data_IF_439968438788
#
_entry.id   IF_439968438788
#
_cell.length_a   1.000
_cell.length_b   1.000
_cell.length_c   1.000
_cell.angle_alpha   90.00
_cell.angle_beta   90.00
_cell.angle_gamma   90.00
#
_symmetry.space_group_name_H-M   'P 1'
#
loop_
_entity.id
_entity.type
_entity.pdbx_description
1 polymer ?
#
# COMPACT_ATOMS: atom_id res chain seq x y z
N UNK A 1 -12.00 -10.98 -6.12
CA UNK A 1 -12.47 -12.03 -6.46
C UNK A 1 -11.57 -13.02 -6.42
N UNK A 2 -10.43 -12.82 -6.75
CA UNK A 2 -8.71 -14.13 -6.57
C UNK A 2 -8.85 -14.02 -5.06
N UNK A 3 -8.50 -12.81 -4.52
CA UNK A 3 -8.23 -12.78 -2.41
C UNK A 3 -9.27 -13.80 -2.15
N UNK A 4 -10.83 -13.67 -2.12
CA UNK A 4 -11.90 -14.66 -1.88
C UNK A 4 -11.65 -16.36 -2.19
N UNK A 5 -11.25 -16.37 -3.03
CA UNK A 5 -10.80 -17.87 -3.52
C UNK A 5 -9.33 -18.78 -2.93
N UNK A 6 -8.34 -17.64 -2.71
CA UNK A 6 -7.04 -18.02 -2.22
C UNK A 6 -7.94 -18.50 -0.42
N UNK A 7 -8.45 -17.26 0.10
CA UNK A 7 -8.97 -17.15 1.65
C UNK A 7 -9.79 -18.27 1.54
N UNK A 8 -11.06 -18.53 0.73
CA UNK A 8 -11.69 -19.81 0.82
C UNK A 8 -11.02 -21.02 0.79
N UNK A 9 -10.12 -21.35 -0.08
CA UNK A 9 -9.57 -22.24 -0.29
C UNK A 9 -8.19 -22.72 0.68
N UNK A 10 -7.45 -21.64 2.12
CA UNK A 10 -6.57 -21.59 2.75
C UNK A 10 -5.40 -21.74 1.93
N UNK A 11 -5.09 -21.57 0.29
CA UNK A 11 -3.84 -21.65 -0.11
C UNK A 11 -3.27 -20.75 0.80
N UNK A 12 -1.85 -21.52 0.31
CA UNK A 12 -0.35 -21.05 0.94
C UNK A 12 0.54 -20.40 0.06
N UNK A 13 0.60 -20.67 -1.14
CA UNK A 13 0.86 -20.47 -2.54
C UNK A 13 0.50 -18.74 -3.13
N UNK A 14 1.32 -18.09 -3.44
CA UNK A 14 0.96 -16.89 -3.91
C UNK A 14 0.00 -16.81 -5.29
N UNK A 15 -1.30 -15.91 -5.09
CA UNK A 15 -1.58 -15.93 -6.83
C UNK A 15 -1.20 -15.77 -7.44
N UNK A 16 -1.19 -16.34 -8.44
CA UNK A 16 -0.81 -15.84 -10.15
C UNK A 16 -0.77 -14.47 -10.19
N UNK A 17 0.09 -13.91 -10.15
CA UNK A 17 0.11 -12.50 -10.52
C UNK A 17 0.28 -12.48 -12.28
N UNK A 18 -0.49 -11.37 -12.48
CA UNK A 18 -0.57 -11.09 -14.09
C UNK A 18 0.39 -10.37 -14.44
N UNK A 19 1.07 -10.30 -15.66
CA UNK A 19 1.80 -9.21 -16.34
C UNK A 19 1.35 -7.75 -15.61
N UNK A 20 -0.07 -7.61 -16.03
CA UNK A 20 -0.92 -6.43 -15.47
C UNK A 20 -0.59 -5.65 -14.43
N UNK A 21 -0.93 -7.16 -13.38
CA UNK A 21 -0.17 -6.63 -12.10
C UNK A 21 0.63 -6.29 -11.61
N UNK A 22 1.82 -7.35 -12.37
CA UNK A 22 3.12 -6.84 -11.85
C UNK A 22 3.66 -5.73 -12.39
N UNK A 23 3.16 -4.79 -13.66
CA UNK A 23 3.05 -3.70 -14.58
C UNK A 23 2.87 -2.77 -13.27
N UNK A 24 1.30 -2.54 -12.79
CA UNK A 24 0.83 -1.48 -11.79
C UNK A 24 1.52 -1.88 -10.70
N UNK A 25 2.23 -2.69 -10.06
CA UNK A 25 2.80 -2.78 -8.81
C UNK A 25 4.61 -2.50 -8.88
N UNK A 26 4.93 -2.33 -10.07
CA UNK A 26 6.33 -2.46 -10.22
C UNK A 26 6.65 -0.52 -10.53
N UNK A 27 5.30 0.05 -10.99
CA UNK A 27 5.13 1.81 -11.30
C UNK A 27 4.83 2.53 -9.72
N UNK A 28 6.08 3.15 -9.09
CA UNK A 28 6.06 3.76 -8.34
C UNK A 28 4.75 5.09 -8.64
N UNK A 29 3.91 4.91 -7.74
CA UNK A 29 3.24 6.12 -7.99
C UNK A 29 3.22 7.45 -6.33
N UNK A 30 4.18 8.36 -6.76
CA UNK A 30 4.62 9.31 -5.70
C UNK A 30 3.19 10.31 -6.37
N UNK A 31 2.61 11.09 -5.08
CA UNK A 31 2.35 11.87 -5.36
C UNK A 31 2.93 13.40 -4.85
N UNK A 32 2.52 14.63 -4.87
CA UNK A 32 3.59 15.70 -5.02
C UNK A 32 1.69 16.62 -3.77
N UNK A 33 1.67 16.45 -2.49
CA UNK A 33 0.95 16.77 -1.63
C UNK A 33 0.79 18.34 -2.04
N UNK A 34 2.15 19.01 -1.78
CA UNK A 34 2.41 20.73 -1.56
C UNK A 34 0.81 21.42 -1.96
N UNK A 35 0.77 21.14 -3.61
CA UNK A 35 -0.94 21.70 -3.75
C UNK A 35 -2.37 21.31 -3.02
N UNK A 36 -2.40 20.39 -2.28
CA UNK A 36 -3.48 20.07 -1.78
C UNK A 36 -3.21 20.55 -0.19
N UNK A 37 -2.16 20.69 0.45
CA UNK A 37 -1.79 21.63 1.54
C UNK A 37 -2.01 22.90 1.37
N UNK A 38 -1.21 23.50 0.23
CA UNK A 38 -1.62 24.93 -0.07
C UNK A 38 -3.08 25.31 0.19
N UNK A 39 -3.73 23.96 -0.65
CA UNK A 39 -5.24 24.60 -1.23
C UNK A 39 -6.19 24.54 0.07
N UNK A 40 -6.09 23.70 0.74
CA UNK A 40 -6.70 22.95 2.16
C UNK A 40 -6.43 23.08 3.31
N UNK A 41 -5.45 23.81 3.38
CA UNK A 41 -5.02 24.30 5.13
C UNK A 41 -4.49 22.89 5.48
N UNK A 42 -4.29 21.82 4.94
CA UNK A 42 -4.22 20.26 5.07
C UNK A 42 -2.74 19.71 5.30
N UNK A 43 -2.98 19.49 6.58
CA UNK A 43 -1.29 18.10 6.85
C UNK A 43 -2.08 17.19 7.20
N UNK A 44 -0.72 16.27 6.67
CA UNK A 44 -1.20 14.68 7.39
C UNK A 44 -1.08 14.77 9.05
N UNK A 45 -1.66 13.86 9.20
CA UNK A 45 -1.56 13.51 11.20
C UNK A 45 -0.46 12.66 11.93
N UNK A 46 -0.15 12.23 11.01
CA UNK A 46 1.12 11.39 10.96
C UNK A 46 1.86 11.14 9.89
N UNK A 47 3.24 11.84 10.18
CA UNK A 47 4.78 12.30 9.01
C UNK A 47 4.54 10.59 8.55
N UNK A 48 5.52 10.55 7.73
CA UNK A 48 6.13 9.97 7.14
C UNK A 48 6.77 8.86 8.02
N UNK A 49 8.22 9.07 8.61
CA UNK A 49 9.04 8.88 9.67
C UNK A 49 8.33 8.05 10.63
N UNK A 50 7.02 8.60 11.13
CA UNK A 50 6.20 8.09 11.93
C UNK A 50 5.44 6.87 11.49
N UNK A 51 4.37 6.59 10.55
CA UNK A 51 4.33 5.85 9.65
C UNK A 51 4.95 4.84 9.29
N UNK A 52 6.11 4.85 9.07
CA UNK A 52 7.20 3.76 9.00
C UNK A 52 7.64 3.14 10.15
N UNK A 53 7.83 3.96 10.95
CA UNK A 53 8.15 3.09 12.58
C UNK A 53 6.88 2.23 12.92
N UNK A 54 5.70 2.40 13.07
CA UNK A 54 4.65 2.00 12.94
C UNK A 54 4.16 0.85 12.13
N UNK A 55 4.47 0.92 11.09
CA UNK A 55 4.16 0.16 10.26
C UNK A 55 5.47 -1.19 10.17
N UNK A 56 6.71 -0.68 10.66
CA UNK A 56 7.85 -1.97 11.10
C UNK A 56 7.45 -2.69 12.06
N UNK A 57 7.11 -2.23 13.44
CA UNK A 57 6.46 -2.84 14.24
C UNK A 57 4.92 -4.08 14.30
N UNK A 58 4.62 -3.72 13.13
CA UNK A 58 3.13 -4.33 12.92
C UNK A 58 3.73 -5.41 12.12
N UNK A 59 4.70 -5.24 11.65
CA UNK A 59 5.56 -6.76 10.55
C UNK A 59 6.45 -7.80 11.62
N UNK A 60 7.05 -6.88 12.74
CA UNK A 60 7.40 -7.13 13.29
C UNK A 60 7.49 -8.97 14.13
N UNK A 61 5.99 -8.99 14.40
CA UNK A 61 5.45 -10.03 15.05
C UNK A 61 4.73 -10.77 14.09
#
# INVERSE_FOLDING_TARGET
AVEGVWAATSRRDTPPLTRFLAEQLATAHWFDQRRTRAALGWSPRVPLDEGFARLATAYAG
#
